data_IF_838791570511
#
_entry.id   IF_838791570511
#
_cell.length_a   1.000
_cell.length_b   1.000
_cell.length_c   1.000
_cell.angle_alpha   90.00
_cell.angle_beta   90.00
_cell.angle_gamma   90.00
#
_symmetry.space_group_name_H-M   'P 1'
#
loop_
_entity.id
_entity.type
_entity.pdbx_description
1 polymer ?
#
# COMPACT_ATOMS: atom_id res chain seq x y z
N UNK A 1 -47.54 11.19 -32.84
CA UNK A 1 -47.60 11.19 -31.14
C UNK A 1 -46.92 11.45 -30.19
N UNK A 2 -47.03 13.24 -30.26
CA UNK A 2 -45.96 13.78 -29.04
C UNK A 2 -46.15 13.55 -27.66
N UNK A 3 -45.39 12.80 -26.69
CA UNK A 3 -45.36 12.91 -25.52
C UNK A 3 -43.93 13.37 -25.06
N UNK A 4 -44.25 14.64 -24.52
CA UNK A 4 -43.31 15.43 -23.42
C UNK A 4 -43.79 14.46 -22.33
N UNK A 5 -42.43 14.81 -21.90
CA UNK A 5 -42.28 14.16 -19.80
C UNK A 5 -41.61 15.15 -19.45
N UNK A 6 -41.57 16.11 -19.11
CA UNK A 6 -40.77 16.81 -17.29
C UNK A 6 -41.15 16.73 -16.54
N UNK A 7 -40.88 16.92 -15.50
CA UNK A 7 -40.50 16.95 -13.75
C UNK A 7 -38.87 16.32 -13.67
N UNK A 8 -38.05 16.94 -12.64
CA UNK A 8 -37.68 17.65 -11.46
C UNK A 8 -37.77 16.47 -10.78
N UNK A 9 -36.50 16.25 -9.97
CA UNK A 9 -35.85 17.09 -8.84
C UNK A 9 -35.07 17.44 -8.26
N UNK A 10 -33.62 18.16 -8.41
CA UNK A 10 -32.36 18.55 -7.61
C UNK A 10 -32.46 18.43 -6.05
N UNK A 11 -31.91 17.82 -5.03
CA UNK A 11 -32.00 17.52 -4.21
C UNK A 11 -30.42 17.74 -4.30
N UNK A 12 -29.67 19.32 -3.48
CA UNK A 12 -28.35 19.29 -3.14
C UNK A 12 -28.65 19.99 -1.63
N UNK A 13 -28.15 18.96 -0.97
CA UNK A 13 -27.91 19.11 0.34
C UNK A 13 -26.51 20.04 1.35
N UNK A 14 -26.43 20.73 1.00
CA UNK A 14 -25.32 21.51 1.30
C UNK A 14 -24.80 21.21 2.73
N UNK A 15 -24.00 20.45 3.54
CA UNK A 15 -23.59 20.13 4.72
C UNK A 15 -22.41 21.10 5.10
N UNK A 16 -22.83 22.13 5.72
CA UNK A 16 -21.39 23.14 5.99
C UNK A 16 -21.24 22.50 7.67
N UNK A 17 -20.04 21.65 7.89
CA UNK A 17 -19.05 21.89 9.44
C UNK A 17 -18.65 23.22 10.07
N UNK A 18 -18.94 23.89 10.31
CA UNK A 18 -18.47 24.76 11.37
C UNK A 18 -17.81 24.29 12.37
N UNK A 19 -16.58 24.40 12.19
CA UNK A 19 -15.26 24.37 13.08
C UNK A 19 -15.52 25.46 14.32
N UNK A 20 -15.46 25.40 15.81
CA UNK A 20 -15.59 25.98 16.38
C UNK A 20 -14.62 26.05 17.23
N UNK A 21 -13.49 26.96 17.14
CA UNK A 21 -11.98 27.07 17.31
C UNK A 21 -12.35 27.63 18.67
N UNK A 22 -12.05 27.06 19.82
CA UNK A 22 -12.64 27.35 21.34
C UNK A 22 -10.95 28.36 22.08
N UNK A 23 -11.48 29.37 22.82
CA UNK A 23 -10.15 29.90 22.97
C UNK A 23 -9.55 29.85 24.16
N UNK A 24 -8.22 29.90 23.90
CA UNK A 24 -7.68 30.67 25.44
C UNK A 24 -7.23 30.08 26.69
N UNK A 25 -6.34 29.22 26.77
CA UNK A 25 -5.57 28.55 28.30
C UNK A 25 -4.50 29.54 28.64
N UNK A 26 -4.44 30.11 29.69
CA UNK A 26 -3.32 30.76 30.51
C UNK A 26 -2.56 30.06 30.63
N UNK A 27 -1.18 30.57 30.31
CA UNK A 27 0.40 30.37 30.30
C UNK A 27 0.29 30.33 31.79
N UNK A 28 0.51 29.39 32.29
CA UNK A 28 1.45 29.66 33.77
C UNK A 28 2.79 28.85 33.41
N UNK A 29 4.02 30.13 33.89
CA UNK A 29 5.24 30.16 33.85
C UNK A 29 5.92 29.15 34.71
N UNK A 30 5.87 27.42 34.98
CA UNK A 30 6.37 26.64 35.73
C UNK A 30 7.95 26.45 35.98
N UNK A 31 8.19 26.74 36.74
CA UNK A 31 9.61 26.78 37.23
C UNK A 31 10.67 25.17 36.61
N UNK A 32 11.46 25.01 35.63
CA UNK A 32 11.97 24.06 35.50
C UNK A 32 12.74 22.92 36.57
N UNK A 33 12.18 22.38 37.46
CA UNK A 33 13.06 21.54 38.35
C UNK A 33 13.90 20.61 37.48
N UNK A 34 15.23 20.36 37.16
CA UNK A 34 15.96 19.97 36.58
C UNK A 34 16.15 18.01 37.35
N UNK A 35 15.15 17.52 37.23
CA UNK A 35 15.42 15.65 37.58
C UNK A 35 15.67 15.28 36.25
N UNK A 36 16.92 14.79 35.97
CA UNK A 36 17.57 13.53 34.80
C UNK A 36 17.08 12.22 35.49
N UNK A 37 16.07 11.69 35.82
CA UNK A 37 15.75 10.36 35.35
C UNK A 37 15.35 10.59 34.01
N UNK A 38 16.45 9.49 33.47
CA UNK A 38 16.20 8.99 32.30
C UNK A 38 14.62 8.05 32.66
N UNK A 39 13.94 8.28 32.17
CA UNK A 39 12.43 7.60 32.39
C UNK A 39 12.61 7.30 31.23
N UNK A 40 12.74 5.60 30.94
CA UNK A 40 12.26 5.36 29.77
C UNK A 40 11.30 5.49 29.18
N UNK A 41 10.62 6.82 28.62
CA UNK A 41 9.56 7.05 28.28
C UNK A 41 9.57 6.03 26.82
N UNK A 42 8.37 5.32 26.82
CA UNK A 42 8.04 4.84 25.48
C UNK A 42 7.58 5.63 24.60
N UNK A 43 8.17 5.38 23.03
CA UNK A 43 7.87 6.89 22.34
C UNK A 43 5.52 6.97 22.18
N UNK A 44 5.72 8.00 21.84
CA UNK A 44 4.05 8.54 21.68
C UNK A 44 3.84 7.76 20.45
N UNK A 45 3.51 6.75 19.91
CA UNK A 45 2.45 6.19 18.92
C UNK A 45 1.86 7.13 17.80
N UNK A 46 2.37 7.43 17.00
CA UNK A 46 1.73 8.93 16.23
C UNK A 46 0.97 8.54 14.55
N UNK A 47 -0.06 8.60 14.21
CA UNK A 47 -0.88 7.98 13.75
C UNK A 47 -2.01 9.03 12.73
N UNK A 48 -1.95 9.58 11.61
CA UNK A 48 -2.76 10.28 10.71
C UNK A 48 -4.01 10.10 11.30
N UNK A 49 -4.49 8.33 11.31
CA UNK A 49 -6.32 7.76 11.56
C UNK A 49 -6.18 7.54 12.45
N UNK A 50 -5.28 7.31 13.39
CA UNK A 50 -5.58 6.68 14.73
C UNK A 50 -5.65 5.31 14.36
N UNK A 51 -5.76 4.40 16.11
CA UNK A 51 -5.62 3.38 16.23
C UNK A 51 -7.33 2.62 16.64
N UNK A 52 -7.63 1.16 15.91
CA UNK A 52 -9.11 1.06 16.46
C UNK A 52 -8.89 0.16 17.73
N UNK A 53 -9.25 0.41 18.83
CA UNK A 53 -9.28 -0.23 20.27
C UNK A 53 -10.41 -0.72 20.55
N UNK A 54 -10.46 -1.81 21.24
CA UNK A 54 -11.62 -2.48 21.84
C UNK A 54 -12.92 -2.44 20.64
N UNK A 55 -12.43 -3.24 19.23
CA UNK A 55 -12.84 -3.20 17.86
C UNK A 55 -13.49 -2.08 17.58
N UNK A 56 -13.91 -1.09 17.85
CA UNK A 56 -14.66 0.12 17.93
C UNK A 56 -14.33 1.48 17.52
N UNK A 57 -12.97 1.72 19.04
CA UNK A 57 -13.07 2.99 19.32
C UNK A 57 -11.34 3.76 18.36
N UNK A 58 -11.73 4.29 17.63
CA UNK A 58 -10.75 5.34 17.25
C UNK A 58 -9.96 6.13 18.05
N UNK A 59 -8.91 5.67 17.96
CA UNK A 59 -8.31 6.34 19.01
C UNK A 59 -6.87 7.21 18.26
N UNK A 60 -6.51 8.44 18.92
CA UNK A 60 -5.18 9.22 18.59
C UNK A 60 -4.85 9.73 19.54
N UNK A 61 -3.39 10.16 20.42
CA UNK A 61 -2.89 8.68 19.97
C UNK A 61 -3.12 7.79 20.44
N UNK A 62 -2.40 6.79 20.76
CA UNK A 62 -2.75 5.46 21.36
C UNK A 62 -1.77 5.43 22.45
N UNK A 63 -2.93 4.86 23.57
CA UNK A 63 -2.85 5.36 25.03
C UNK A 63 -1.31 4.25 24.62
N UNK A 64 -0.59 4.72 25.93
CA UNK A 64 0.02 4.21 27.00
C UNK A 64 0.01 2.76 27.19
N UNK A 65 0.57 1.99 27.37
CA UNK A 65 0.21 -0.02 27.59
C UNK A 65 -0.67 -0.57 26.73
N UNK A 66 -0.84 0.04 25.93
CA UNK A 66 -2.01 -0.99 24.64
C UNK A 66 -1.30 -1.91 23.86
N UNK A 67 0.42 -0.95 23.13
CA UNK A 67 0.74 -1.89 22.66
C UNK A 67 1.66 -2.39 23.05
N UNK A 68 2.12 -3.72 22.32
CA UNK A 68 3.00 -4.63 22.55
C UNK A 68 4.72 -4.80 21.94
N UNK A 69 5.53 -4.69 22.57
CA UNK A 69 6.32 -5.10 21.68
C UNK A 69 7.01 -6.32 20.79
N UNK A 70 7.13 -6.28 19.39
CA UNK A 70 7.29 -7.67 19.03
C UNK A 70 8.16 -7.65 17.83
N UNK A 71 9.27 -8.82 17.20
CA UNK A 71 9.59 -9.23 15.99
C UNK A 71 8.31 -8.92 15.02
N UNK A 72 8.89 -8.57 13.56
CA UNK A 72 7.82 -8.59 12.60
C UNK A 72 8.72 -9.18 11.24
N UNK A 73 7.89 -10.57 10.67
CA UNK A 73 8.44 -11.09 9.78
C UNK A 73 6.85 -11.16 8.92
N UNK A 74 7.95 -10.15 7.80
CA UNK A 74 6.72 -9.89 6.31
C UNK A 74 7.15 -11.03 5.42
N UNK A 75 6.05 -11.19 5.06
CA UNK A 75 5.85 -11.93 3.78
C UNK A 75 4.75 -11.33 2.49
N UNK A 76 4.30 -10.88 3.19
CA UNK A 76 2.69 -9.63 2.40
C UNK A 76 2.92 -8.63 2.48
N UNK A 77 2.40 -7.62 2.21
CA UNK A 77 2.26 -5.85 2.61
C UNK A 77 1.10 -5.99 3.25
N UNK A 78 -0.14 -6.91 3.43
CA UNK A 78 -1.38 -6.37 4.27
C UNK A 78 -1.76 -7.67 5.33
N UNK A 79 -0.47 -8.63 5.39
CA UNK A 79 -0.19 -9.51 6.27
C UNK A 79 1.34 -9.94 6.99
N UNK A 80 1.14 -9.79 8.07
CA UNK A 80 2.49 -10.41 8.83
C UNK A 80 2.58 -11.72 9.64
N UNK A 81 3.66 -12.05 9.87
CA UNK A 81 3.52 -13.21 11.22
C UNK A 81 4.73 -12.62 12.25
N UNK A 82 4.12 -11.63 13.38
CA UNK A 82 4.19 -11.04 14.36
C UNK A 82 4.99 -12.28 15.60
N UNK A 83 6.08 -11.92 16.50
CA UNK A 83 6.35 -12.63 17.29
C UNK A 83 6.46 -11.65 18.78
N UNK A 84 5.69 -11.53 19.75
CA UNK A 84 5.81 -11.03 20.61
C UNK A 84 6.91 -11.32 21.44
N UNK A 85 7.50 -10.50 22.16
CA UNK A 85 8.66 -10.22 23.44
C UNK A 85 8.11 -10.31 24.44
N UNK A 86 7.20 -10.01 24.65
CA UNK A 86 6.50 -9.63 26.29
C UNK A 86 5.11 -10.31 26.33
N UNK A 87 4.72 -10.53 27.53
CA UNK A 87 2.93 -11.25 27.73
C UNK A 87 3.06 -12.36 27.73
N UNK A 88 1.48 -12.73 27.76
CA UNK A 88 1.27 -14.66 28.07
C UNK A 88 1.69 -15.05 26.70
N UNK A 89 1.55 -14.66 25.65
CA UNK A 89 1.99 -14.66 24.71
C UNK A 89 3.28 -15.02 23.91
N UNK A 90 4.28 -14.30 25.22
CA UNK A 90 5.83 -13.87 24.58
C UNK A 90 6.54 -15.12 23.94
N UNK A 91 7.17 -15.04 22.86
CA UNK A 91 7.59 -16.27 22.03
C UNK A 91 6.86 -16.71 20.96
N UNK A 92 5.79 -17.26 20.68
CA UNK A 92 4.70 -17.26 19.62
C UNK A 92 4.49 -16.72 18.95
N UNK A 93 4.65 -17.21 17.36
CA UNK A 93 4.26 -16.63 16.20
C UNK A 93 2.53 -16.39 16.19
N UNK A 94 2.49 -15.64 16.27
CA UNK A 94 1.28 -14.89 15.29
C UNK A 94 0.89 -14.11 13.91
N UNK A 95 0.05 -14.79 13.10
CA UNK A 95 -0.21 -14.28 11.78
C UNK A 95 -1.38 -12.86 12.25
N UNK A 96 -0.85 -11.78 11.72
CA UNK A 96 -1.66 -10.27 11.43
C UNK A 96 -2.14 -9.92 10.58
N UNK A 97 -3.49 -9.45 10.39
CA UNK A 97 -4.01 -8.98 8.92
C UNK A 97 -3.86 -7.22 9.65
N UNK A 98 -2.82 -6.75 8.99
CA UNK A 98 -2.94 -5.51 8.96
C UNK A 98 -4.34 -4.74 8.93
N UNK A 99 -4.82 -4.01 9.41
CA UNK A 99 -6.50 -3.45 9.69
C UNK A 99 -7.20 -2.09 8.87
N UNK A 100 -7.94 -2.13 8.16
CA UNK A 100 -8.57 -1.29 7.32
C UNK A 100 -7.58 -1.47 5.71
N UNK A 101 -6.77 -2.14 5.52
CA UNK A 101 -6.37 -2.27 4.02
C UNK A 101 -6.77 -3.61 3.39
N UNK A 102 -6.13 -3.55 2.03
CA UNK A 102 -6.32 -4.77 1.43
C UNK A 102 -4.88 -4.45 0.57
N UNK A 103 -4.41 -5.69 -0.26
CA UNK A 103 -3.62 -5.77 -1.33
C UNK A 103 -3.67 -4.57 -2.57
N UNK A 104 -2.86 -3.58 -3.14
CA UNK A 104 -3.61 -3.14 -4.20
C UNK A 104 -3.17 -4.08 -5.23
N UNK A 105 -4.35 -4.02 -6.60
CA UNK A 105 -4.20 -4.89 -7.12
C UNK A 105 -2.82 -5.70 -8.10
N UNK A 106 -2.72 -7.27 -8.60
CA UNK A 106 -1.67 -7.57 -8.25
C UNK A 106 0.03 -7.17 -9.13
N UNK A 107 0.17 -5.84 -8.89
CA UNK A 107 1.36 -5.51 -8.95
C UNK A 107 2.39 -6.28 -7.96
N UNK A 108 3.34 -7.07 -8.61
CA UNK A 108 4.25 -7.85 -8.01
C UNK A 108 5.13 -6.77 -7.57
N UNK A 109 5.54 -5.71 -8.07
CA UNK A 109 6.12 -4.83 -7.67
C UNK A 109 5.87 -4.10 -6.16
N UNK A 110 4.89 -3.70 -6.27
CA UNK A 110 3.98 -3.34 -5.08
C UNK A 110 4.08 -4.07 -3.85
N UNK A 111 3.81 -5.18 -4.06
CA UNK A 111 3.84 -6.46 -3.26
C UNK A 111 5.51 -6.16 -2.82
N UNK A 112 6.17 -6.84 -3.38
CA UNK A 112 7.76 -6.97 -3.00
C UNK A 112 8.00 -5.27 -2.39
N UNK A 113 7.93 -4.27 -2.78
CA UNK A 113 7.97 -3.06 -2.13
C UNK A 113 7.23 -2.96 -0.69
N UNK A 114 6.05 -3.30 -0.82
CA UNK A 114 5.20 -2.83 0.64
C UNK A 114 5.94 -4.35 1.51
N UNK A 115 6.97 -5.23 1.10
CA UNK A 115 7.11 -6.70 2.20
C UNK A 115 8.36 -5.29 2.41
N UNK A 116 9.52 -5.44 1.34
CA UNK A 116 10.61 -4.99 2.04
C UNK A 116 10.67 -3.30 2.73
N UNK A 117 9.37 -2.35 2.37
CA UNK A 117 9.03 -1.00 3.53
C UNK A 117 9.34 -1.70 4.65
N UNK A 118 7.60 -2.34 4.85
CA UNK A 118 7.68 -3.70 6.33
C UNK A 118 8.99 -4.05 6.53
N UNK A 119 9.76 -4.96 6.70
CA UNK A 119 11.09 -5.15 6.80
C UNK A 119 12.31 -4.43 7.38
N UNK A 120 12.21 -3.01 6.35
CA UNK A 120 13.41 -2.30 6.49
C UNK A 120 12.57 -0.90 8.24
N UNK A 121 11.58 -1.25 7.80
CA UNK A 121 10.96 -0.84 9.17
C UNK A 121 10.91 -1.22 10.54
N UNK A 122 10.70 -2.61 10.15
CA UNK A 122 10.58 -3.37 11.80
C UNK A 122 12.13 -3.99 12.07
N UNK A 123 13.32 -4.08 11.71
CA UNK A 123 14.48 -4.39 11.45
C UNK A 123 14.79 -4.45 12.60
N UNK A 124 14.58 -3.51 13.87
CA UNK A 124 15.08 -3.67 15.20
C UNK A 124 13.54 -4.11 16.03
N UNK A 125 12.88 -4.57 15.56
CA UNK A 125 11.05 -4.58 16.14
C UNK A 125 10.56 -3.40 15.79
N UNK A 126 9.66 -3.92 16.05
CA UNK A 126 7.86 -2.94 16.31
C UNK A 126 7.37 -3.01 17.43
N UNK A 127 6.26 -2.03 17.50
CA UNK A 127 4.88 -2.41 18.34
C UNK A 127 3.86 -2.46 17.16
N UNK A 128 3.10 -3.55 18.27
CA UNK A 128 1.98 -4.27 17.97
C UNK A 128 0.82 -3.83 18.70
N UNK A 129 -0.08 -3.05 17.91
CA UNK A 129 -1.82 -2.42 18.79
C UNK A 129 -2.67 -3.30 18.06
N UNK A 130 -3.18 -4.64 18.92
CA UNK A 130 -4.58 -5.22 19.13
C UNK A 130 -5.44 -4.91 18.34
N UNK A 131 -6.47 -4.68 17.50
CA UNK A 131 -7.68 -4.17 17.03
C UNK A 131 -8.75 -4.42 18.47
N UNK A 132 -8.60 -5.24 19.30
CA UNK A 132 -9.23 -5.88 20.52
C UNK A 132 -8.45 -6.35 21.32
N UNK A 133 -8.25 -6.05 22.47
CA UNK A 133 -7.77 -6.82 24.11
C UNK A 133 -8.57 -8.20 23.99
N UNK A 134 -9.42 -8.62 23.83
CA UNK A 134 -10.15 -9.52 24.37
C UNK A 134 -10.44 -10.73 23.13
N UNK A 135 -9.68 -10.49 21.94
CA UNK A 135 -9.56 -11.44 21.09
C UNK A 135 -10.49 -11.64 19.97
N UNK A 136 -11.65 -10.55 20.05
CA UNK A 136 -12.72 -10.69 19.82
C UNK A 136 -12.55 -10.51 17.66
N UNK A 137 -10.89 -9.71 17.53
CA UNK A 137 -11.30 -9.62 16.53
C UNK A 137 -10.75 -10.48 15.45
N UNK A 138 -10.86 -11.73 15.51
CA UNK A 138 -9.75 -12.56 14.46
C UNK A 138 -10.39 -12.79 12.63
N UNK A 139 -9.68 -12.94 12.17
CA UNK A 139 -9.64 -12.77 10.55
C UNK A 139 -9.61 -14.03 10.40
N UNK A 140 -9.75 -14.16 9.03
CA UNK A 140 -8.82 -15.46 7.93
C UNK A 140 -8.26 -14.58 7.04
N UNK A 141 -6.66 -15.26 6.74
CA UNK A 141 -6.01 -15.02 5.36
C UNK A 141 -6.13 -15.90 4.34
N UNK A 142 -6.66 -15.36 3.04
CA UNK A 142 -7.08 -16.30 1.86
C UNK A 142 -7.72 -17.15 2.63
N UNK A 143 -8.62 -17.10 3.30
CA UNK A 143 -9.92 -17.84 3.22
C UNK A 143 -9.38 -19.38 4.37
N UNK A 144 -8.08 -19.34 4.68
CA UNK A 144 -7.79 -20.66 5.65
C UNK A 144 -6.81 -20.44 6.73
N UNK A 145 -6.08 -19.59 6.67
CA UNK A 145 -5.33 -18.87 7.75
C UNK A 145 -6.18 -18.31 8.59
N UNK A 146 -6.06 -18.19 10.17
CA UNK A 146 -6.72 -17.67 10.87
C UNK A 146 -5.68 -16.45 11.58
N UNK A 147 -5.58 -15.65 11.29
CA UNK A 147 -4.71 -14.42 12.24
C UNK A 147 -5.81 -13.59 13.14
N UNK A 148 -4.98 -12.55 14.03
CA UNK A 148 -5.69 -11.39 14.11
C UNK A 148 -6.00 -10.15 13.43
N UNK A 149 -6.75 -8.98 13.75
CA UNK A 149 -6.62 -7.85 12.74
C UNK A 149 -5.95 -6.84 14.09
N UNK A 150 -5.20 -6.02 13.35
CA UNK A 150 -4.35 -5.08 14.51
C UNK A 150 -3.46 -4.14 13.59
N UNK A 151 -2.69 -3.20 14.03
CA UNK A 151 -1.52 -2.11 13.16
C UNK A 151 -0.15 -2.81 14.33
N UNK A 152 0.17 -2.17 13.14
CA UNK A 152 1.54 -2.27 13.03
C UNK A 152 2.36 -0.61 13.19
N UNK A 153 3.34 -0.49 14.16
CA UNK A 153 4.24 1.17 14.51
C UNK A 153 5.62 0.20 14.87
N UNK A 154 6.19 1.21 13.76
CA UNK A 154 7.84 1.24 14.14
C UNK A 154 8.38 1.69 15.51
N UNK A 155 9.38 1.04 15.67
CA UNK A 155 10.23 1.96 17.53
C UNK A 155 10.12 3.67 17.30
N UNK A 156 10.41 4.17 16.18
CA UNK A 156 9.91 5.28 16.08
C UNK A 156 8.41 5.95 16.17
N UNK A 157 7.87 5.11 16.27
CA UNK A 157 6.05 5.41 16.89
C UNK A 157 5.18 5.63 15.42
N UNK A 158 5.64 5.27 14.39
CA UNK A 158 5.07 5.72 12.63
C UNK A 158 4.47 4.37 12.51
N UNK A 159 3.17 4.91 11.90
CA UNK A 159 2.16 4.08 11.56
C UNK A 159 1.87 3.46 10.33
N UNK A 160 2.66 1.76 10.25
CA UNK A 160 3.21 1.45 8.94
C UNK A 160 2.26 1.36 7.75
N UNK A 161 1.22 0.86 8.36
CA UNK A 161 0.17 1.05 7.68
C UNK A 161 -0.06 2.00 6.59
N UNK A 162 0.02 3.86 7.41
CA UNK A 162 -0.64 4.79 6.53
C UNK A 162 0.76 4.84 5.46
N UNK A 163 2.32 4.41 5.96
CA UNK A 163 3.44 4.53 4.95
C UNK A 163 3.01 3.03 3.64
N UNK A 164 2.61 2.42 4.02
CA UNK A 164 2.47 1.53 2.90
C UNK A 164 0.93 1.85 1.61
N UNK A 165 -0.13 2.76 2.57
CA UNK A 165 -1.02 3.06 1.72
C UNK A 165 -0.19 4.52 1.22
N UNK A 166 0.75 4.97 2.06
CA UNK A 166 1.18 6.17 1.09
C UNK A 166 1.90 6.03 -0.05
N UNK A 167 2.68 5.02 -0.49
CA UNK A 167 3.39 4.59 -1.10
C UNK A 167 2.76 3.47 -2.50
N UNK A 168 1.34 3.65 -2.24
CA UNK A 168 0.55 3.01 -2.90
C UNK A 168 0.57 1.43 -2.82
N UNK A 169 1.90 0.38 -2.00
CA UNK A 169 1.35 -1.05 -1.90
C UNK A 169 0.32 -1.55 -1.33
N UNK A 170 -0.56 -0.37 -0.48
CA UNK A 170 -1.95 -1.39 -0.11
C UNK A 170 -3.08 -0.20 -0.52
N UNK A 171 -4.43 -0.71 -0.71
CA UNK A 171 -5.52 0.18 -1.13
C UNK A 171 -6.44 0.19 0.19
N UNK A 172 -6.83 1.17 0.76
CA UNK A 172 -8.00 1.79 1.63
C UNK A 172 -9.33 0.38 1.58
N UNK A 173 -9.44 -0.60 2.42
CA UNK A 173 -10.67 -1.79 2.38
C UNK A 173 -11.53 -1.71 3.43
N UNK A 174 -12.70 -1.95 3.75
CA UNK A 174 -13.15 -2.30 4.91
C UNK A 174 -12.72 -3.49 5.30
N UNK A 175 -12.63 -3.67 6.90
CA UNK A 175 -12.41 -5.00 7.13
C UNK A 175 -13.18 -5.29 8.46
N UNK A 176 -13.51 -6.21 9.00
CA UNK A 176 -14.00 -6.70 10.04
C UNK A 176 -13.78 -5.63 11.66
N UNK A 177 -14.36 -5.56 12.73
CA UNK A 177 -13.88 -4.74 14.10
C UNK A 177 -13.27 -3.19 13.52
N UNK A 178 -14.12 -2.81 13.06
CA UNK A 178 -13.75 -0.90 12.56
C UNK A 178 -13.19 -0.77 11.81
N UNK A 179 -12.92 -1.50 10.96
CA UNK A 179 -11.98 -1.28 9.92
C UNK A 179 -12.43 -0.51 8.88
N UNK A 180 -13.89 -0.50 9.11
CA UNK A 180 -14.74 0.28 7.67
C UNK A 180 -13.94 2.03 8.44
N UNK A 181 -13.82 2.57 9.26
CA UNK A 181 -13.59 4.03 9.83
C UNK A 181 -11.53 4.57 9.38
N UNK A 182 -11.24 2.92 9.40
CA UNK A 182 -9.69 2.98 8.96
C UNK A 182 -9.47 3.00 7.97
N UNK A 183 -10.27 2.59 6.84
CA UNK A 183 -10.16 2.27 5.06
C UNK A 183 -11.13 3.84 4.56
N UNK A 184 -11.72 4.44 5.54
CA UNK A 184 -12.49 5.98 5.31
C UNK A 184 -11.47 6.93 5.21
N UNK A 185 -11.05 6.79 6.38
CA UNK A 185 -9.34 7.11 6.97
C UNK A 185 -8.29 7.43 5.36
N UNK A 186 -7.71 6.58 5.65
CA UNK A 186 -6.88 5.75 4.80
C UNK A 186 -7.40 6.58 2.96
N UNK A 187 -8.46 6.30 2.54
CA UNK A 187 -8.47 7.36 1.14
C UNK A 187 -8.39 8.88 1.21
N UNK A 188 -8.01 9.29 2.53
CA UNK A 188 -7.38 10.39 2.30
C UNK A 188 -6.41 10.78 2.32
N UNK A 189 -5.19 9.80 2.52
CA UNK A 189 -3.96 9.75 2.42
C UNK A 189 -3.36 9.78 0.94
N UNK A 190 -2.55 11.16 0.86
CA UNK A 190 -2.17 11.06 -0.66
C UNK A 190 -1.18 9.70 -1.51
N UNK A 191 -1.63 9.13 -1.95
CA UNK A 191 -0.63 8.44 -2.87
C UNK A 191 0.74 8.82 -3.56
N UNK A 192 1.78 9.20 -2.92
CA UNK A 192 2.80 9.33 -3.43
C UNK A 192 3.78 8.33 -3.61
N UNK A 193 3.76 7.62 -5.23
CA UNK A 193 4.09 6.46 -5.75
C UNK A 193 5.74 7.13 -6.35
N UNK A 194 6.94 6.91 -5.82
CA UNK A 194 7.81 7.22 -6.09
C UNK A 194 8.14 7.45 -7.80
N UNK A 195 8.93 8.62 -8.35
CA UNK A 195 8.70 8.73 -9.78
C UNK A 195 10.30 8.33 -10.18
N UNK A 196 10.67 7.77 -10.72
CA UNK A 196 11.89 7.23 -11.07
C UNK A 196 12.73 8.44 -12.43
N UNK A 197 14.09 8.72 -12.00
CA UNK A 197 14.76 9.96 -13.18
C UNK A 197 14.13 9.58 -14.60
N UNK A 198 14.62 8.37 -14.83
CA UNK A 198 14.39 7.47 -15.77
C UNK A 198 12.88 7.98 -16.71
N UNK A 199 12.43 7.77 -18.08
CA UNK A 199 11.74 8.03 -18.84
C UNK A 199 12.11 7.51 -20.00
N UNK A 200 10.65 6.35 -20.22
CA UNK A 200 10.37 5.33 -21.53
C UNK A 200 9.64 6.23 -22.56
N UNK A 201 10.69 6.61 -23.57
CA UNK A 201 10.71 7.71 -25.00
C UNK A 201 10.79 6.68 -26.14
N UNK A 202 11.05 5.13 -25.97
CA UNK A 202 10.49 4.39 -27.12
C UNK A 202 9.86 3.34 -26.55
N UNK A 203 9.44 2.48 -27.20
CA UNK A 203 8.32 1.50 -27.13
C UNK A 203 8.34 0.34 -28.14
N UNK A 204 8.14 -0.99 -27.76
CA UNK A 204 7.52 -1.84 -28.78
C UNK A 204 7.21 -2.92 -28.26
N UNK A 205 6.03 -3.24 -28.14
CA UNK A 205 4.99 -4.47 -28.20
C UNK A 205 5.04 -5.21 -29.29
N UNK A 206 6.04 -6.37 -29.37
CA UNK A 206 5.89 -7.41 -30.27
C UNK A 206 4.74 -8.85 -29.50
N UNK A 207 3.25 -9.16 -30.03
CA UNK A 207 2.93 -9.98 -29.36
C UNK A 207 3.33 -11.18 -29.47
N UNK A 208 4.18 -11.75 -30.97
CA UNK A 208 4.64 -12.81 -31.07
C UNK A 208 5.67 -12.74 -31.53
N UNK A 209 6.87 -13.53 -30.59
CA UNK A 209 8.11 -13.56 -31.13
C UNK A 209 8.74 -14.19 -31.94
N UNK A 210 9.36 -14.00 -32.53
CA UNK A 210 10.06 -15.59 -33.88
C UNK A 210 10.71 -16.81 -33.04
N UNK A 211 11.29 -16.36 -31.89
CA UNK A 211 12.17 -17.54 -31.34
C UNK A 211 11.30 -18.25 -30.50
N UNK A 212 10.05 -17.86 -29.96
CA UNK A 212 9.85 -18.63 -28.55
C UNK A 212 7.83 -18.27 -28.77
N UNK A 213 7.35 -17.60 -29.90
CA UNK A 213 5.91 -17.10 -29.80
C UNK A 213 5.55 -16.50 -28.54
N UNK A 214 6.12 -15.94 -28.18
CA UNK A 214 5.69 -14.87 -27.02
C UNK A 214 5.70 -14.00 -26.80
N UNK A 215 5.08 -13.03 -25.75
CA UNK A 215 5.37 -11.45 -26.02
C UNK A 215 6.79 -10.88 -25.63
N UNK A 216 7.08 -10.08 -25.91
CA UNK A 216 8.28 -9.12 -25.93
C UNK A 216 7.92 -7.99 -25.95
N UNK A 217 8.68 -7.38 -25.00
CA UNK A 217 8.68 -5.62 -24.95
C UNK A 217 9.89 -5.49 -24.49
N UNK A 218 10.16 -4.01 -25.68
CA UNK A 218 11.14 -3.46 -25.51
C UNK A 218 11.11 -1.88 -25.21
N UNK A 219 12.30 -1.13 -24.53
CA UNK A 219 12.01 0.03 -23.82
C UNK A 219 13.81 0.56 -24.00
N UNK A 220 13.59 2.14 -23.72
CA UNK A 220 15.03 2.31 -24.56
C UNK A 220 15.59 2.42 -22.85
N UNK A 221 14.59 2.77 -21.60
CA UNK A 221 15.44 2.55 -20.18
C UNK A 221 16.00 1.27 -19.89
N UNK A 222 17.13 1.57 -19.00
CA UNK A 222 17.86 0.71 -18.83
C UNK A 222 17.23 0.06 -17.32
N UNK A 223 17.98 -1.46 -16.98
CA UNK A 223 16.91 -2.46 -16.09
C UNK A 223 15.82 -2.05 -15.34
N UNK A 224 14.87 -2.08 -17.04
CA UNK A 224 13.54 -1.55 -16.18
C UNK A 224 12.58 -2.91 -16.10
N UNK A 225 11.97 -3.26 -15.02
CA UNK A 225 10.38 -3.79 -14.74
C UNK A 225 9.47 -3.41 -15.52
N UNK A 226 9.00 -4.62 -16.08
CA UNK A 226 7.41 -4.40 -17.07
C UNK A 226 6.84 -4.97 -16.48
N UNK A 227 5.40 -4.55 -15.89
CA UNK A 227 4.26 -5.13 -15.76
C UNK A 227 3.19 -4.99 -16.54
N UNK A 228 2.42 -5.86 -17.19
CA UNK A 228 1.41 -5.98 -18.13
C UNK A 228 0.71 -6.70 -17.24
N UNK A 229 -0.42 -5.80 -16.95
CA UNK A 229 -2.27 -5.82 -16.67
C UNK A 229 -2.83 -5.74 -17.90
N UNK A 230 -3.59 -6.90 -17.90
CA UNK A 230 -4.91 -7.49 -19.08
C UNK A 230 -5.90 -8.48 -18.61
N UNK A 231 -6.18 -9.50 -19.65
CA UNK A 231 -6.73 -10.54 -18.96
C UNK A 231 -5.94 -11.42 -18.22
N UNK A 232 -4.55 -11.24 -18.09
CA UNK A 232 -3.87 -12.24 -17.23
C UNK A 232 -2.56 -10.82 -16.84
N UNK A 233 -2.40 -10.99 -15.49
CA UNK A 233 -1.02 -9.89 -14.71
C UNK A 233 0.13 -10.79 -14.89
N UNK A 234 0.75 -9.89 -15.56
CA UNK A 234 2.66 -10.52 -15.40
C UNK A 234 3.52 -9.76 -15.24
N UNK A 235 4.65 -9.48 -14.60
CA UNK A 235 5.59 -9.00 -14.18
C UNK A 235 6.68 -9.53 -14.94
N UNK A 236 7.21 -8.84 -15.86
CA UNK A 236 8.38 -8.99 -17.13
C UNK A 236 9.63 -8.84 -16.61
N UNK A 237 10.28 -9.99 -16.07
CA UNK A 237 11.93 -9.38 -15.89
C UNK A 237 12.79 -8.82 -17.72
N UNK A 238 13.78 -7.72 -17.08
CA UNK A 238 14.63 -7.89 -18.12
C UNK A 238 15.65 -8.92 -18.42
N UNK A 239 15.93 -9.46 -19.95
CA UNK A 239 16.53 -10.17 -20.41
C UNK A 239 17.70 -9.36 -20.71
N UNK A 240 18.48 -7.68 -20.63
CA UNK A 240 19.03 -7.38 -21.19
C UNK A 240 19.01 -6.30 -22.23
N UNK A 241 20.07 -5.24 -23.11
CA UNK A 241 19.89 -4.55 -23.79
C UNK A 241 19.78 -5.72 -25.45
N UNK A 242 18.90 -4.94 -26.18
CA UNK A 242 18.71 -5.39 -27.56
C UNK A 242 17.85 -4.48 -28.64
N UNK A 243 18.52 -4.72 -29.83
CA UNK A 243 18.74 -3.92 -31.04
C UNK A 243 18.06 -2.25 -30.69
N UNK A 244 18.86 -1.96 -29.70
CA UNK A 244 19.75 -0.34 -29.32
C UNK A 244 18.20 -0.03 -28.69
N UNK A 245 17.65 -0.89 -27.95
CA UNK A 245 16.86 -0.91 -26.33
C UNK A 245 17.86 -1.19 -25.12
N UNK A 246 17.31 -0.37 -24.51
CA UNK A 246 18.03 -0.65 -23.03
C UNK A 246 17.80 -1.69 -22.25
N UNK A 247 16.19 -2.04 -22.08
CA UNK A 247 15.60 -3.37 -22.03
C UNK A 247 15.16 -4.08 -22.44
N UNK A 248 14.99 -5.45 -22.53
CA UNK A 248 13.94 -6.48 -23.16
C UNK A 248 13.50 -7.28 -22.39
N UNK A 249 12.03 -7.21 -21.97
CA UNK A 249 11.20 -8.23 -21.35
C UNK A 249 10.39 -8.83 -21.85
N UNK A 250 10.50 -10.20 -21.45
CA UNK A 250 9.62 -11.38 -22.35
C UNK A 250 8.57 -11.93 -21.30
N UNK A 251 7.11 -12.27 -21.86
CA UNK A 251 6.21 -12.82 -21.15
C UNK A 251 6.63 -14.87 -21.60
N UNK A 252 5.76 -15.15 -20.26
CA UNK A 252 5.88 -16.43 -20.63
C UNK A 252 4.71 -16.80 -21.41
N UNK A 253 3.58 -16.06 -22.28
CA UNK A 253 2.13 -15.90 -23.26
C UNK A 253 2.73 -15.30 -24.39
N UNK A 254 1.92 -15.66 -25.60
CA UNK A 254 2.17 -14.41 -26.73
C UNK A 254 1.05 -13.16 -26.37
N UNK A 255 1.31 -12.24 -26.77
CA UNK A 255 0.52 -10.49 -26.54
C UNK A 255 -0.89 -10.99 -26.64
N UNK A 256 -1.66 -11.77 -27.60
CA UNK A 256 -2.94 -12.10 -27.30
C UNK A 256 -3.45 -12.48 -26.63
N UNK A 257 -2.76 -13.51 -25.59
CA UNK A 257 -3.25 -13.72 -24.54
C UNK A 257 -3.61 -13.07 -22.95
N UNK A 258 -3.51 -11.86 -23.35
CA UNK A 258 -3.29 -10.40 -22.48
C UNK A 258 -4.32 -9.75 -22.59
N UNK A 259 -5.23 -10.08 -24.19
CA UNK A 259 -5.91 -9.27 -24.13
C UNK A 259 -6.06 -7.55 -24.45
N UNK A 260 -6.95 -6.91 -23.70
CA UNK A 260 -6.71 -5.47 -23.53
C UNK A 260 -5.86 -5.00 -22.62
N UNK A 261 -4.38 -4.53 -22.66
CA UNK A 261 -3.35 -4.67 -21.57
C UNK A 261 -2.96 -3.32 -21.35
N UNK A 262 -2.40 -2.65 -19.89
CA UNK A 262 -2.14 -2.25 -19.80
C UNK A 262 -0.52 -1.99 -19.50
N UNK A 263 0.58 -1.52 -19.86
CA UNK A 263 1.75 -1.85 -19.59
C UNK A 263 2.52 -0.76 -18.86
N UNK A 264 3.27 -0.79 -17.73
CA UNK A 264 3.72 0.04 -16.74
C UNK A 264 5.53 -0.40 -16.19
N UNK A 265 5.90 0.50 -16.16
CA UNK A 265 7.54 0.52 -16.17
C UNK A 265 7.60 0.81 -14.83
N UNK A 266 8.72 0.17 -14.28
CA UNK A 266 9.85 0.14 -13.24
C UNK A 266 10.86 0.26 -13.05
N UNK A 267 11.84 0.82 -11.83
CA UNK A 267 13.24 0.77 -12.38
C UNK A 267 14.02 -0.04 -11.84
N UNK A 268 15.11 -0.34 -11.21
CA UNK A 268 15.59 -1.63 -10.56
C UNK A 268 15.21 -1.19 -8.56
N UNK A 269 14.84 -0.14 -8.60
CA UNK A 269 14.62 0.24 -6.84
C UNK A 269 13.09 0.45 -7.32
N UNK A 270 12.33 -0.13 -7.93
CA UNK A 270 10.98 -0.03 -7.48
C UNK A 270 9.90 1.24 -8.12
N UNK A 271 10.54 2.25 -8.38
CA UNK A 271 10.27 3.50 -8.55
C UNK A 271 9.50 3.51 -10.02
N UNK A 272 8.55 4.31 -10.32
CA UNK A 272 7.63 4.56 -11.14
C UNK A 272 8.25 4.91 -12.77
N UNK A 273 8.40 4.41 -13.32
CA UNK A 273 9.12 4.88 -14.69
C UNK A 273 7.80 5.81 -15.66
N UNK A 274 7.89 7.06 -15.80
CA UNK A 274 7.04 7.58 -16.77
C UNK A 274 7.17 7.57 -18.08
N UNK A 275 6.28 7.86 -19.13
CA UNK A 275 6.41 8.12 -20.46
C UNK A 275 6.53 9.22 -20.81
N UNK A 276 7.22 9.46 -22.39
CA UNK A 276 7.68 10.92 -22.46
C UNK A 276 6.22 11.80 -22.27
N UNK A 277 5.42 11.48 -22.51
CA UNK A 277 4.71 12.87 -22.20
C UNK A 277 3.66 13.17 -20.89
N UNK A 278 4.59 11.87 -19.64
CA UNK A 278 4.39 12.07 -18.40
C UNK A 278 3.51 11.03 -18.17
N UNK A 279 2.47 10.43 -18.92
CA UNK A 279 2.01 9.23 -18.76
C UNK A 279 2.34 8.06 -17.94
N UNK A 280 1.67 7.41 -16.88
CA UNK A 280 2.05 6.08 -16.09
C UNK A 280 2.18 4.51 -16.84
N UNK A 281 1.62 4.53 -18.13
CA UNK A 281 1.46 3.29 -18.77
C UNK A 281 1.16 3.52 -20.32
N UNK A 282 1.35 2.37 -21.19
CA UNK A 282 1.71 2.22 -22.48
C UNK A 282 -0.23 1.52 -22.44
N UNK A 283 -1.31 2.45 -22.77
CA UNK A 283 -2.25 0.96 -23.46
C UNK A 283 -2.31 0.36 -24.92
N UNK A 284 -2.54 -1.16 -24.31
CA UNK A 284 -2.92 -2.06 -25.80
C UNK A 284 -3.78 -2.38 -25.65
N UNK A 285 -5.20 -1.90 -26.64
CA UNK A 285 -6.21 -1.70 -26.73
C UNK A 285 -6.52 -3.34 -27.29
N UNK A 286 -5.41 -3.98 -28.12
CA UNK A 286 -5.73 -5.35 -28.72
C UNK A 286 -4.10 -6.10 -28.33
N UNK A 287 -4.18 -6.59 -27.52
CA UNK A 287 -2.97 -7.52 -27.47
C UNK A 287 -1.61 -8.59 -28.66
N UNK A 288 -2.84 -8.84 -29.42
CA UNK A 288 -2.53 -9.61 -30.71
C UNK A 288 -1.81 -8.33 -31.62
N UNK A 289 -2.10 -7.12 -31.49
CA UNK A 289 -1.79 -6.20 -32.62
C UNK A 289 -0.19 -5.84 -31.93
N UNK A 290 0.47 -5.32 -32.61
CA UNK A 290 2.08 -4.82 -32.79
C UNK A 290 1.84 -3.16 -32.08
N UNK A 291 2.41 -2.87 -31.67
CA UNK A 291 2.04 -1.39 -30.81
C UNK A 291 3.56 -1.05 -30.80
N UNK A 292 3.79 0.71 -31.00
CA UNK A 292 5.72 1.18 -31.52
C UNK A 292 5.26 2.34 -30.92
N UNK A 293 6.21 3.40 -30.66
CA UNK A 293 6.72 4.53 -31.09
C UNK A 293 8.14 5.00 -30.51
#
# INVERSE_FOLDING_TARGET
MKRTFLISTLFVSTLTFLASCGSGTKVTEVTPSSSSGSANTSPELLSLCGAILNAFDLTNPVPEGTAERVTVQANRPDAVVITRLEGEDAGNPQVVKLHGVALAEESGFRFDNGVTLIQQMTLSGAYFVPASTNGECDTTIDGSVQGVLGQLYSLSGQNITEELVAVGSLVPAADGCGGEQLAACYGSIEVNVPVSPQTVTRFIWKPVAERDGNLVVLVDGFNITIEVRGAITQTLVDFGPSNGFGSTARASKPGCSFGSAQVYFYDSSGRQVLLANGDEFVSIPNGCDRVEF
#
